data_IF_221067723055
#
_entry.id   IF_221067723055
#
_cell.length_a   1.000
_cell.length_b   1.000
_cell.length_c   1.000
_cell.angle_alpha   90.00
_cell.angle_beta   90.00
_cell.angle_gamma   90.00
#
_symmetry.space_group_name_H-M   'P 1'
#
loop_
_entity.id
_entity.type
_entity.pdbx_description
1 polymer ?
#
# COMPACT_ATOMS: atom_id res chain seq x y z
N UNK A 1 10.78 3.62 4.92
CA UNK A 1 10.74 3.36 5.97
C UNK A 1 12.31 3.48 6.32
N UNK A 2 13.26 3.43 5.41
CA UNK A 2 14.54 4.18 5.22
C UNK A 2 15.12 5.17 5.19
N UNK A 3 14.52 5.42 4.17
CA UNK A 3 14.66 7.25 4.08
C UNK A 3 14.66 7.58 5.31
N UNK A 4 13.20 7.94 5.50
CA UNK A 4 12.71 8.47 6.96
C UNK A 4 13.84 8.32 7.89
N UNK A 5 14.14 7.47 8.34
CA UNK A 5 15.16 7.41 9.35
C UNK A 5 16.86 7.71 9.26
N UNK A 6 17.04 7.59 7.98
CA UNK A 6 18.56 7.89 7.05
C UNK A 6 18.02 9.66 7.20
N UNK A 7 17.34 10.53 7.49
CA UNK A 7 17.33 12.21 6.82
C UNK A 7 17.63 12.22 8.66
N UNK A 8 18.90 13.61 8.11
CA UNK A 8 18.88 14.77 9.32
C UNK A 8 18.21 15.86 9.17
N UNK A 9 17.05 16.10 8.59
CA UNK A 9 16.32 17.14 8.54
C UNK A 9 15.06 16.39 9.61
N UNK A 10 15.53 15.36 10.00
CA UNK A 10 13.97 15.05 10.81
C UNK A 10 14.98 14.81 12.49
N UNK A 11 14.11 14.98 13.45
CA UNK A 11 14.79 15.11 14.79
C UNK A 11 13.92 13.02 15.56
N UNK A 12 15.16 12.88 16.17
CA UNK A 12 14.01 11.69 17.16
C UNK A 12 14.44 10.33 16.63
N UNK A 13 14.40 9.69 17.45
CA UNK A 13 14.51 8.39 16.66
C UNK A 13 12.91 7.42 16.06
N UNK A 14 12.74 6.65 15.66
CA UNK A 14 11.39 6.08 15.64
C UNK A 14 11.46 5.06 16.45
N UNK A 15 9.98 5.39 17.19
CA UNK A 15 9.70 4.54 18.44
C UNK A 15 8.55 3.41 18.12
N UNK A 16 7.91 4.32 17.00
CA UNK A 16 6.80 3.28 16.84
C UNK A 16 6.86 2.45 15.33
N UNK A 17 6.26 0.71 16.06
CA UNK A 17 6.24 -0.25 14.77
C UNK A 17 4.65 0.71 13.62
N UNK A 18 4.94 0.79 12.39
CA UNK A 18 4.23 0.77 11.31
C UNK A 18 3.85 -0.92 11.08
N UNK A 19 2.37 -1.16 11.08
CA UNK A 19 2.38 -1.82 10.34
C UNK A 19 2.61 -2.58 8.78
N UNK A 20 2.30 -3.51 8.12
CA UNK A 20 2.56 -3.68 6.34
C UNK A 20 1.51 -2.36 5.75
N UNK A 21 1.30 -2.35 4.86
CA UNK A 21 0.35 -1.50 4.49
C UNK A 21 -0.31 -0.43 5.07
N UNK A 22 0.57 0.16 6.08
CA UNK A 22 -0.17 1.28 7.18
C UNK A 22 0.09 2.76 7.10
N UNK A 23 0.76 3.07 6.48
CA UNK A 23 1.54 4.02 5.51
C UNK A 23 1.59 4.69 4.05
N UNK A 24 0.99 5.18 3.81
CA UNK A 24 0.73 5.86 2.34
C UNK A 24 2.12 6.54 1.89
N UNK A 25 2.81 5.92 0.50
CA UNK A 25 4.05 6.37 -0.05
C UNK A 25 3.50 7.69 -0.73
N UNK A 26 3.70 8.68 -0.26
CA UNK A 26 3.78 9.97 -0.83
C UNK A 26 4.71 11.05 -0.87
N UNK A 27 4.69 12.43 -1.48
CA UNK A 27 5.53 13.60 -1.72
C UNK A 27 4.87 14.10 -0.29
N UNK A 28 6.20 14.17 0.61
CA UNK A 28 5.43 14.91 1.81
C UNK A 28 6.10 16.13 2.24
N UNK A 29 5.74 17.40 2.68
CA UNK A 29 6.26 18.61 2.87
C UNK A 29 6.26 18.42 4.68
N UNK A 30 7.22 18.91 4.82
CA UNK A 30 7.53 18.96 6.79
C UNK A 30 8.87 19.73 7.07
N UNK A 31 8.81 20.05 8.39
CA UNK A 31 9.90 21.73 8.72
C UNK A 31 10.77 20.92 9.57
N UNK A 32 11.75 21.36 9.40
CA UNK A 32 13.12 20.68 9.87
C UNK A 32 13.05 20.70 11.09
N UNK A 33 13.72 19.70 12.00
CA UNK A 33 13.43 19.16 13.21
C UNK A 33 11.71 18.60 13.65
N UNK A 34 11.05 18.23 12.45
CA UNK A 34 9.60 17.30 12.83
C UNK A 34 10.38 16.17 12.95
N UNK A 35 9.88 15.21 13.70
CA UNK A 35 9.68 14.39 14.96
C UNK A 35 9.72 13.11 13.84
N UNK A 36 10.44 11.91 13.80
CA UNK A 36 10.11 11.15 12.95
C UNK A 36 9.23 10.30 13.30
N UNK A 37 8.41 9.96 14.04
CA UNK A 37 7.05 9.29 15.03
C UNK A 37 5.86 10.60 14.49
N UNK A 38 6.32 11.51 14.26
CA UNK A 38 4.78 12.64 14.00
C UNK A 38 5.23 12.51 12.55
N UNK A 39 6.00 12.68 11.70
CA UNK A 39 5.94 12.26 10.21
C UNK A 39 5.34 11.10 10.28
N UNK A 40 5.36 9.80 10.88
CA UNK A 40 4.81 8.73 10.50
C UNK A 40 2.98 8.42 11.01
N UNK A 41 2.33 9.58 12.01
CA UNK A 41 1.35 9.16 12.28
C UNK A 41 0.65 10.07 11.22
N UNK A 42 1.43 11.00 10.63
CA UNK A 42 0.54 12.08 9.42
C UNK A 42 0.60 11.09 8.47
N UNK A 43 1.76 9.89 8.09
CA UNK A 43 1.67 9.58 6.90
C UNK A 43 0.18 8.04 6.96
N UNK A 44 0.31 7.89 8.41
CA UNK A 44 -0.50 6.78 8.97
C UNK A 44 -2.20 7.20 8.59
N UNK A 45 -2.54 8.61 9.34
CA UNK A 45 -3.80 9.58 8.72
C UNK A 45 -3.89 9.91 7.64
N UNK A 46 -3.02 10.29 6.48
CA UNK A 46 -3.32 10.28 5.35
C UNK A 46 -3.96 8.95 4.79
N UNK A 47 -3.14 7.95 4.78
CA UNK A 47 -3.57 6.46 4.12
C UNK A 47 -5.13 6.06 4.32
N UNK A 48 -5.54 6.46 5.83
CA UNK A 48 -6.35 6.23 6.38
C UNK A 48 -7.68 6.97 5.81
N UNK A 49 -7.56 8.51 5.26
CA UNK A 49 -8.70 8.92 4.61
C UNK A 49 -8.66 8.89 3.29
N UNK A 50 -7.44 8.86 2.63
CA UNK A 50 -7.27 8.02 1.01
C UNK A 50 -7.98 6.74 1.20
N UNK A 51 -8.34 5.70 2.17
CA UNK A 51 -8.98 4.27 1.92
C UNK A 51 -9.99 4.77 2.07
N UNK A 52 -10.52 5.56 3.20
CA UNK A 52 -12.08 5.97 3.50
C UNK A 52 -12.58 6.84 2.23
N UNK A 53 -12.10 7.48 1.39
CA UNK A 53 -12.01 8.33 0.53
C UNK A 53 -12.31 7.27 -0.77
N UNK A 54 -11.65 6.46 -1.31
CA UNK A 54 -11.62 5.33 -1.90
C UNK A 54 -12.78 4.49 -1.97
N UNK A 55 -12.89 4.05 -0.35
CA UNK A 55 -14.08 2.98 -0.28
C UNK A 55 -15.21 3.73 -0.30
N UNK A 56 -15.65 4.81 -0.09
CA UNK A 56 -17.16 5.83 -0.08
C UNK A 56 -17.53 5.82 -1.42
N UNK A 57 -16.48 6.23 -2.27
CA UNK A 57 -16.20 6.41 -4.11
C UNK A 57 -16.59 4.78 -4.83
N UNK A 58 -16.24 3.59 -4.21
CA UNK A 58 -15.98 2.74 -4.92
C UNK A 58 -17.16 1.83 -5.88
N UNK A 59 -17.27 1.49 -6.56
CA UNK A 59 -18.42 0.10 -6.82
C UNK A 59 -19.06 -0.56 -5.91
N UNK A 60 -20.49 -0.58 -5.70
CA UNK A 60 -21.04 -1.05 -4.60
C UNK A 60 -20.82 -2.56 -4.68
N UNK A 61 -20.79 -3.51 -6.14
CA UNK A 61 -21.25 -4.38 -7.07
C UNK A 61 -19.55 -5.22 -6.56
N UNK A 62 -18.72 -4.76 -5.57
CA UNK A 62 -17.30 -5.45 -5.28
C UNK A 62 -16.90 -6.50 -5.08
N UNK A 63 -16.67 -8.09 -5.07
CA UNK A 63 -16.64 -9.31 -4.22
C UNK A 63 -16.13 -9.47 -2.77
N UNK A 64 -15.23 -8.01 -2.37
CA UNK A 64 -14.76 -7.73 -1.11
C UNK A 64 -15.90 -6.90 -0.45
N UNK A 65 -15.65 -7.72 1.18
CA UNK A 65 -16.76 -6.57 2.08
C UNK A 65 -16.37 -5.51 2.59
N UNK A 66 -14.57 -5.58 3.14
CA UNK A 66 -14.18 -5.28 3.56
C UNK A 66 -13.17 -3.70 3.17
N UNK A 67 -12.60 -2.52 3.78
CA UNK A 67 -11.35 -1.80 3.21
C UNK A 67 -10.05 -2.54 3.25
N UNK A 68 -10.15 -3.27 4.02
CA UNK A 68 -8.63 -4.21 4.66
C UNK A 68 -8.58 -4.77 3.16
N UNK A 69 -9.34 -5.55 2.59
CA UNK A 69 -9.65 -6.61 1.31
C UNK A 69 -9.36 -5.81 0.18
N UNK A 70 -9.90 -4.68 -0.35
CA UNK A 70 -9.66 -3.64 -1.13
C UNK A 70 -8.61 -3.68 -0.93
N UNK A 71 -7.70 -3.17 0.22
CA UNK A 71 -6.78 -2.33 0.18
C UNK A 71 -5.36 -3.93 -0.32
N UNK A 72 -5.45 -5.15 0.42
CA UNK A 72 -4.81 -6.49 -0.12
C UNK A 72 -4.79 -6.45 -1.73
N UNK A 73 -6.28 -6.48 -2.09
CA UNK A 73 -6.35 -6.25 -3.33
C UNK A 73 -5.35 -5.61 -4.46
N UNK A 74 -5.61 -3.98 -4.11
CA UNK A 74 -5.19 -3.27 -4.17
C UNK A 74 -3.29 -3.22 -4.17
N UNK A 75 -2.70 -3.49 -3.33
CA UNK A 75 -1.56 -4.02 -3.36
C UNK A 75 -0.91 -4.91 -4.10
N UNK A 76 -1.82 -5.75 -4.22
CA UNK A 76 -1.33 -6.99 -5.24
C UNK A 76 -1.42 -6.79 -6.94
N UNK A 77 -2.71 -5.61 -6.98
CA UNK A 77 -2.60 -5.16 -8.36
C UNK A 77 -1.28 -4.52 -8.82
N UNK A 78 -0.83 -3.34 -7.98
CA UNK A 78 0.59 -2.55 -8.10
C UNK A 78 1.67 -3.55 -8.00
N UNK A 79 1.83 -4.49 -7.66
CA UNK A 79 2.97 -5.53 -7.37
C UNK A 79 2.59 -6.18 -8.88
N UNK A 80 1.48 -6.55 -10.24
CA UNK A 80 1.64 -6.97 -10.94
C UNK A 80 1.59 -5.94 -11.65
N UNK A 81 2.02 -5.17 -11.40
CA UNK A 81 1.62 -3.95 -12.57
C UNK A 81 2.63 -2.54 -12.79
N UNK A 82 3.73 -2.15 -13.42
CA UNK A 82 5.13 -1.15 -13.74
C UNK A 82 3.85 -0.44 -14.29
N UNK A 83 3.27 -0.31 -15.04
CA UNK A 83 2.08 0.79 -15.86
C UNK A 83 0.90 1.01 -15.51
N UNK A 84 0.82 2.72 -15.28
CA UNK A 84 -0.70 3.01 -14.90
C UNK A 84 -1.59 2.47 -16.00
N UNK A 85 -1.38 2.18 -16.88
CA UNK A 85 -2.32 1.74 -18.14
C UNK A 85 -2.37 0.22 -17.94
N UNK A 86 -1.90 -0.56 -16.96
CA UNK A 86 -2.74 -1.96 -17.33
C UNK A 86 -3.39 -2.13 -16.03
N UNK A 87 -3.22 -1.40 -14.73
CA UNK A 87 -3.57 -1.22 -13.24
C UNK A 87 -5.56 -1.85 -13.77
N UNK A 88 -5.97 -0.59 -14.45
CA UNK A 88 -7.01 -1.69 -14.59
C UNK A 88 -7.56 -2.56 -15.12
N UNK A 89 -6.91 -2.83 -15.95
CA UNK A 89 -7.41 -4.27 -16.85
C UNK A 89 -7.04 -5.39 -15.66
N UNK A 90 -5.94 -5.39 -15.06
CA UNK A 90 -5.36 -6.36 -14.12
C UNK A 90 -6.46 -6.40 -12.76
N UNK A 91 -6.75 -4.94 -12.59
CA UNK A 91 -7.88 -5.30 -11.14
C UNK A 91 -9.09 -5.97 -12.06
N UNK A 92 -9.71 -5.36 -13.22
CA UNK A 92 -10.54 -5.94 -13.36
C UNK A 92 -10.70 -7.47 -13.66
N UNK A 93 -9.18 -8.53 -14.03
CA UNK A 93 -8.92 -9.63 -14.15
C UNK A 93 -9.30 -10.48 -12.62
N UNK A 94 -8.83 -9.86 -11.91
CA UNK A 94 -8.65 -10.54 -10.47
C UNK A 94 -10.08 -10.12 -9.76
N UNK A 95 -10.63 -9.06 -9.67
CA UNK A 95 -12.35 -8.90 -9.29
C UNK A 95 -13.13 -9.44 -10.47
N UNK A 96 -12.77 -10.61 -11.21
CA UNK A 96 -13.39 -11.37 -12.19
C UNK A 96 -13.38 -12.88 -11.51
N UNK A 97 -11.82 -12.72 -11.05
CA UNK A 97 -11.64 -14.42 -10.29
C UNK A 97 -12.09 -14.77 -9.25
N UNK A 98 -12.58 -13.01 -8.03
CA UNK A 98 -12.76 -13.06 -7.19
C UNK A 98 -14.20 -13.87 -7.19
N UNK A 99 -15.16 -12.69 -8.03
CA UNK A 99 -16.75 -13.31 -8.32
C UNK A 99 -16.64 -14.71 -8.45
N UNK A 100 -15.79 -15.62 -9.66
CA UNK A 100 -16.38 -16.92 -9.63
C UNK A 100 -15.23 -17.84 -8.75
N UNK A 101 -15.32 -17.54 -7.26
CA UNK A 101 -14.30 -18.28 -6.43
C UNK A 101 -13.13 -19.09 -7.24
N UNK A 102 -12.72 -18.29 -7.98
CA UNK A 102 -11.38 -18.64 -8.48
C UNK A 102 -9.70 -18.21 -7.64
N UNK A 103 -9.08 -18.99 -7.24
CA UNK A 103 -7.29 -18.29 -6.95
C UNK A 103 -7.35 -17.14 -7.64
N UNK A 104 -6.67 -16.60 -7.41
CA UNK A 104 -5.86 -15.38 -7.85
C UNK A 104 -4.88 -15.55 -8.19
N UNK A 105 -3.61 -16.48 -7.86
CA UNK A 105 -2.47 -17.32 -8.82
C UNK A 105 -1.75 -16.43 -9.26
N UNK A 106 -1.33 -14.99 -7.68
CA UNK A 106 -0.63 -14.32 -8.37
C UNK A 106 1.01 -14.31 -7.70
N UNK A 107 1.75 -14.07 -8.41
CA UNK A 107 3.21 -14.39 -8.18
C UNK A 107 4.18 -13.63 -6.85
N UNK A 108 3.62 -12.18 -7.10
CA UNK A 108 3.72 -11.18 -5.63
C UNK A 108 3.17 -11.61 -4.36
N UNK A 109 2.08 -12.74 -4.33
CA UNK A 109 1.21 -13.04 -3.29
C UNK A 109 2.28 -14.53 -2.91
N UNK A 110 2.66 -15.30 -3.35
CA UNK A 110 3.26 -16.66 -3.31
C UNK A 110 4.85 -16.07 -3.07
N UNK A 111 5.86 -14.97 -3.39
CA UNK A 111 6.54 -14.59 -2.97
C UNK A 111 6.88 -14.18 -1.30
N UNK A 112 5.89 -13.50 -1.26
CA UNK A 112 5.27 -12.65 -0.29
C UNK A 112 5.38 -13.69 1.06
N UNK A 113 4.40 -14.72 0.56
CA UNK A 113 4.39 -16.23 1.92
C UNK A 113 5.82 -16.84 1.62
N UNK A 114 7.02 -16.22 0.70
CA UNK A 114 7.82 -17.43 1.08
C UNK A 114 8.80 -16.65 1.85
N UNK A 115 8.64 -15.23 1.42
CA UNK A 115 10.01 -14.09 2.05
C UNK A 115 9.33 -13.30 3.45
N UNK A 116 7.90 -13.49 3.58
CA UNK A 116 7.60 -12.71 4.93
C UNK A 116 7.39 -11.38 4.79
N UNK A 117 7.19 -10.99 3.32
CA UNK A 117 7.41 -8.91 3.27
C UNK A 117 8.72 -8.44 3.49
N UNK A 118 10.02 -8.94 3.76
CA UNK A 118 11.05 -8.59 4.47
C UNK A 118 11.80 -8.11 3.15
N UNK A 119 11.54 -8.53 2.02
CA UNK A 119 12.63 -7.97 1.13
C UNK A 119 11.56 -7.81 -0.44
N UNK A 120 10.83 -7.14 -0.69
CA UNK A 120 9.79 -7.04 -1.70
C UNK A 120 9.95 -5.41 -2.47
N UNK A 121 11.39 -5.63 -2.60
CA UNK A 121 12.10 -4.89 -2.95
C UNK A 121 12.12 -4.80 -4.84
N UNK A 122 10.94 -4.34 -5.27
CA UNK A 122 10.25 -4.13 -6.13
C UNK A 122 10.94 -2.43 -7.20
N UNK A 123 11.97 -2.17 -7.65
CA UNK A 123 12.18 -1.36 -8.46
C UNK A 123 11.10 -0.90 -9.24
N UNK A 124 10.54 0.52 -8.57
CA UNK A 124 9.37 1.07 -9.90
C UNK A 124 10.25 2.15 -10.58
N UNK A 125 10.48 1.62 -11.54
CA UNK A 125 10.80 2.44 -12.77
C UNK A 125 10.30 3.84 -12.58
N UNK A 126 10.80 5.15 -12.35
CA UNK A 126 10.06 6.40 -11.83
C UNK A 126 9.27 6.86 -13.53
#
# INVERSE_FOLDING_TARGET
MAQLAADENFSGDITMRAAEGSILPETYFYTRGTTRDAMLTRMQEKREMLLLDAWVGRDKDLPFKTREEALILASIVELETGDSADRREVAGVFVNRLRRGMRLQSDPTVLYGVEGGEDVSFAVPT
#
